data_IF_763589685091
#
_entry.id   IF_763589685091
#
_cell.length_a   1.000
_cell.length_b   1.000
_cell.length_c   1.000
_cell.angle_alpha   90.00
_cell.angle_beta   90.00
_cell.angle_gamma   90.00
#
_symmetry.space_group_name_H-M   'P 1'
#
loop_
_entity.id
_entity.type
_entity.pdbx_description
1 polymer ?
#
# COMPACT_ATOMS: atom_id res chain seq x y z
N UNK A 1 59.48 22.01 16.30
CA UNK A 1 58.22 21.28 15.89
C UNK A 1 57.89 21.22 14.75
N UNK A 2 57.74 21.30 13.60
CA UNK A 2 56.88 21.80 12.98
C UNK A 2 55.86 20.53 12.36
N UNK A 3 54.80 20.90 12.16
CA UNK A 3 53.72 19.69 11.89
C UNK A 3 53.78 19.83 10.26
N UNK A 4 54.48 18.69 9.83
CA UNK A 4 54.32 18.60 8.36
C UNK A 4 52.25 18.30 8.25
N UNK A 5 52.17 19.26 7.45
CA UNK A 5 50.52 19.21 6.79
C UNK A 5 50.52 18.27 5.42
N UNK A 6 50.63 17.12 5.67
CA UNK A 6 50.45 16.56 4.25
C UNK A 6 49.05 16.22 3.78
N UNK A 7 49.29 17.49 2.61
CA UNK A 7 48.04 17.59 1.68
C UNK A 7 47.70 16.23 1.34
N UNK A 8 45.96 15.90 0.82
CA UNK A 8 45.90 15.00 -0.41
C UNK A 8 46.53 14.79 -1.39
N UNK A 9 46.93 13.91 -1.87
CA UNK A 9 47.43 13.71 -3.11
C UNK A 9 46.03 13.84 -4.43
N UNK A 10 46.47 14.02 -5.27
CA UNK A 10 45.20 14.25 -6.45
C UNK A 10 44.73 12.91 -6.56
N UNK A 11 44.98 11.69 -6.50
CA UNK A 11 44.77 10.14 -6.61
C UNK A 11 44.10 10.12 -5.45
N UNK A 12 44.00 10.24 -4.59
CA UNK A 12 43.45 9.83 -3.10
C UNK A 12 42.19 10.80 -3.26
N UNK A 13 41.95 11.87 -3.24
CA UNK A 13 40.88 12.94 -3.81
C UNK A 13 39.96 11.83 -4.79
N UNK A 14 40.25 11.59 -5.95
CA UNK A 14 40.01 10.68 -7.19
C UNK A 14 38.88 9.42 -6.68
N UNK A 15 40.06 8.94 -5.84
CA UNK A 15 39.60 7.40 -5.51
C UNK A 15 38.10 7.77 -4.45
N UNK A 16 38.46 8.99 -3.15
CA UNK A 16 37.37 9.44 -2.66
C UNK A 16 36.12 9.48 -3.24
N UNK A 17 36.46 10.72 -4.54
CA UNK A 17 35.02 10.76 -5.17
C UNK A 17 34.35 9.73 -5.77
N UNK A 18 34.93 8.59 -6.17
CA UNK A 18 34.83 7.35 -7.06
C UNK A 18 33.52 6.52 -5.92
N UNK A 19 34.16 6.57 -4.79
CA UNK A 19 33.69 6.03 -3.16
C UNK A 19 32.27 6.19 -2.76
N UNK A 20 32.51 7.37 -2.52
CA UNK A 20 30.96 8.58 -2.58
C UNK A 20 30.12 8.37 -3.67
N UNK A 21 30.68 8.56 -4.68
CA UNK A 21 29.53 8.26 -5.90
C UNK A 21 29.06 6.92 -6.29
N UNK A 22 30.05 5.82 -5.95
CA UNK A 22 29.07 4.77 -5.64
C UNK A 22 28.34 4.33 -4.68
N UNK A 23 28.68 4.95 -3.62
CA UNK A 23 27.44 4.77 -2.15
C UNK A 23 26.18 5.68 -1.95
N UNK A 24 26.41 7.00 -3.06
CA UNK A 24 25.26 7.60 -3.21
C UNK A 24 24.03 6.70 -4.19
N UNK A 25 24.73 5.95 -5.35
CA UNK A 25 23.75 4.90 -6.26
C UNK A 25 23.47 4.05 -5.29
N UNK A 26 23.76 3.68 -4.50
CA UNK A 26 23.15 2.54 -3.20
C UNK A 26 22.20 2.93 -2.48
N UNK A 27 22.72 4.06 -1.97
CA UNK A 27 21.65 4.58 -1.12
C UNK A 27 20.25 5.34 -1.83
N UNK A 28 20.17 5.47 -3.10
CA UNK A 28 19.03 6.11 -3.45
C UNK A 28 17.76 4.40 -4.02
N UNK A 29 18.91 3.59 -4.74
CA UNK A 29 17.99 2.39 -4.87
C UNK A 29 17.55 1.44 -3.96
N UNK A 30 17.88 2.14 -3.18
CA UNK A 30 17.76 1.33 -1.40
C UNK A 30 16.18 1.99 -0.83
N UNK A 31 16.86 3.53 -1.09
CA UNK A 31 15.29 3.91 -0.69
C UNK A 31 14.38 4.20 -1.10
N UNK A 32 14.41 3.88 -2.61
CA UNK A 32 13.00 3.72 -3.86
C UNK A 32 12.53 2.49 -3.52
N UNK A 33 13.19 1.54 -3.08
CA UNK A 33 12.33 -0.10 -2.62
C UNK A 33 12.04 -0.01 -1.43
N UNK A 34 12.25 0.78 -0.38
CA UNK A 34 11.78 1.18 0.99
C UNK A 34 10.54 1.92 1.14
N UNK A 35 10.45 2.87 0.08
CA UNK A 35 9.03 3.60 -0.04
C UNK A 35 7.98 2.56 -0.97
N UNK A 36 8.67 1.67 -2.06
CA UNK A 36 7.49 0.83 -1.96
C UNK A 36 6.73 -0.03 -1.69
N UNK A 37 8.19 -0.97 -0.69
CA UNK A 37 7.39 -1.88 0.66
C UNK A 37 6.63 -1.24 1.55
N UNK A 38 6.81 -0.32 1.60
CA UNK A 38 6.00 1.01 2.81
C UNK A 38 4.75 1.30 2.28
N UNK A 39 4.81 1.34 0.88
CA UNK A 39 2.99 2.16 0.39
C UNK A 39 2.38 -0.06 0.33
N UNK A 40 3.03 -1.19 -0.19
CA UNK A 40 2.41 -2.38 -0.61
C UNK A 40 1.90 -2.57 0.89
N UNK A 41 2.73 -2.54 2.25
CA UNK A 41 2.31 -2.89 3.22
C UNK A 41 1.26 -1.93 3.80
N UNK A 42 1.05 -0.70 3.82
CA UNK A 42 -0.16 0.78 3.75
C UNK A 42 -1.12 -0.29 3.10
N UNK A 43 -1.31 -0.59 1.40
CA UNK A 43 -2.40 -1.38 0.66
C UNK A 43 -3.12 -2.83 1.15
N UNK A 44 -2.13 -3.23 2.09
CA UNK A 44 -2.45 -4.78 2.69
C UNK A 44 -3.30 -4.00 3.56
N UNK A 45 -2.73 -3.40 4.79
CA UNK A 45 -3.58 -2.76 5.51
C UNK A 45 -4.88 -2.09 5.39
N UNK A 46 -5.05 -1.46 4.91
CA UNK A 46 -5.82 -0.59 3.99
C UNK A 46 -7.21 -2.08 3.76
N UNK A 47 -6.91 -2.67 3.18
CA UNK A 47 -7.15 -3.99 2.29
C UNK A 47 -7.82 -5.39 4.01
N UNK A 48 -7.10 -5.36 4.55
CA UNK A 48 -7.32 -5.70 5.84
C UNK A 48 -8.54 -5.28 6.51
N UNK A 49 -8.17 -4.19 6.99
CA UNK A 49 -9.27 -3.24 7.45
C UNK A 49 -10.65 -3.40 7.28
N UNK A 50 -10.73 -3.05 5.59
CA UNK A 50 -11.74 -2.82 4.71
C UNK A 50 -12.41 -4.51 5.51
N UNK A 51 -11.99 -5.37 4.78
CA UNK A 51 -12.05 -6.83 5.10
C UNK A 51 -13.02 -7.22 6.26
N UNK A 52 -12.44 -7.36 7.37
CA UNK A 52 -13.06 -7.25 8.62
C UNK A 52 -13.70 -6.38 8.99
N UNK A 53 -13.99 -5.40 8.88
CA UNK A 53 -14.93 -4.39 8.98
C UNK A 53 -16.20 -5.12 8.16
N UNK A 54 -16.25 -5.39 6.53
CA UNK A 54 -17.15 -6.42 6.14
C UNK A 54 -17.49 -7.65 6.98
N UNK A 55 -16.19 -8.61 7.40
CA UNK A 55 -16.82 -9.84 7.95
C UNK A 55 -17.13 -9.69 9.05
N UNK A 56 -16.54 -8.89 10.12
CA UNK A 56 -16.93 -9.10 11.55
C UNK A 56 -17.53 -7.99 12.35
N UNK A 57 -18.54 -7.15 11.24
CA UNK A 57 -19.04 -6.20 11.68
C UNK A 57 -20.24 -6.06 10.48
N UNK A 58 -20.46 -5.76 9.55
CA UNK A 58 -21.49 -5.51 8.77
C UNK A 58 -22.31 -6.53 8.06
N UNK A 59 -21.61 -7.76 8.18
CA UNK A 59 -22.43 -9.01 7.60
C UNK A 59 -23.24 -9.54 8.54
N UNK A 60 -22.19 -9.86 10.47
CA UNK A 60 -23.29 -10.25 11.18
C UNK A 60 -24.60 -9.37 11.50
N UNK A 61 -24.43 -7.96 11.57
CA UNK A 61 -25.63 -6.91 11.65
C UNK A 61 -26.47 -7.34 10.60
N UNK A 62 -26.22 -7.50 9.25
CA UNK A 62 -27.08 -7.08 7.60
C UNK A 62 -27.57 -8.55 7.25
N UNK A 63 -26.55 -9.48 7.34
CA UNK A 63 -26.52 -10.73 6.81
C UNK A 63 -26.65 -10.94 5.30
N UNK A 64 -25.88 -9.72 4.53
CA UNK A 64 -25.33 -9.40 3.20
C UNK A 64 -24.50 -8.87 3.13
N UNK A 65 -23.42 -8.28 1.55
CA UNK A 65 -22.74 -7.30 1.79
C UNK A 65 -23.38 -6.49 0.94
N UNK A 66 -22.65 -4.99 0.99
CA UNK A 66 -23.12 -3.71 0.37
C UNK A 66 -22.90 -3.66 -0.94
N UNK A 67 -23.78 -2.92 -2.11
CA UNK A 67 -22.97 -3.52 -3.51
C UNK A 67 -22.17 -1.98 -3.99
N UNK A 68 -21.46 -1.50 -2.72
CA UNK A 68 -20.91 -0.50 -2.65
C UNK A 68 -20.05 -0.31 -1.21
N UNK A 69 -18.68 0.22 -1.11
CA UNK A 69 -18.11 0.75 0.43
C UNK A 69 -18.23 1.63 0.68
N UNK A 70 -17.65 2.13 1.18
CA UNK A 70 -17.48 4.22 1.79
C UNK A 70 -17.36 4.00 3.54
N UNK A 71 -16.56 5.46 4.05
CA UNK A 71 -16.95 5.63 5.43
C UNK A 71 -18.06 5.59 5.83
N UNK A 72 -19.59 6.04 4.81
CA UNK A 72 -20.40 5.93 5.30
C UNK A 72 -20.89 4.43 5.89
N UNK A 73 -20.97 3.80 5.03
CA UNK A 73 -21.70 2.50 5.15
C UNK A 73 -20.80 0.90 5.91
N UNK A 74 -19.53 1.59 6.30
CA UNK A 74 -18.46 1.07 7.14
C UNK A 74 -17.57 1.67 8.44
N UNK A 75 -18.84 2.42 9.27
CA UNK A 75 -18.07 3.31 10.33
C UNK A 75 -17.01 2.49 10.94
N UNK A 76 -16.84 1.36 10.81
CA UNK A 76 -15.74 0.64 11.85
C UNK A 76 -14.15 0.57 10.94
N UNK A 77 -14.39 1.19 9.91
CA UNK A 77 -13.13 1.12 9.19
C UNK A 77 -13.11 2.94 9.24
N UNK A 78 -11.53 2.93 9.82
CA UNK A 78 -10.76 4.66 9.17
C UNK A 78 -10.98 5.23 8.18
N UNK A 79 -11.57 6.46 7.84
CA UNK A 79 -11.77 7.07 6.48
C UNK A 79 -10.83 7.16 5.52
N UNK A 80 -9.91 7.13 6.08
CA UNK A 80 -8.73 7.39 5.19
C UNK A 80 -7.88 6.17 4.95
N UNK A 81 -8.69 4.60 4.97
CA UNK A 81 -8.16 3.74 4.16
C UNK A 81 -8.85 3.24 2.74
N UNK A 82 -10.31 4.00 2.53
CA UNK A 82 -10.94 3.95 1.63
C UNK A 82 -10.14 4.87 0.67
N UNK A 83 -8.99 5.32 0.91
CA UNK A 83 -7.89 6.35 -0.39
C UNK A 83 -7.06 5.46 0.12
N UNK A 84 -6.09 5.25 -1.29
CA UNK A 84 -4.94 4.59 -1.52
C UNK A 84 -3.77 5.68 -1.39
N UNK A 85 -2.71 5.14 -1.24
CA UNK A 85 -1.42 6.05 -1.01
C UNK A 85 -1.14 7.10 -2.30
N UNK A 86 -1.95 6.96 -3.39
CA UNK A 86 -1.27 7.83 -4.29
C UNK A 86 -2.79 9.30 -4.05
N UNK A 87 -3.67 8.95 -3.19
CA UNK A 87 -4.44 9.68 -2.92
C UNK A 87 -5.76 9.52 -3.80
N UNK A 88 -6.02 8.34 -4.30
CA UNK A 88 -7.31 7.92 -5.21
C UNK A 88 -8.38 6.93 -4.26
N UNK A 89 -9.10 7.41 -4.13
CA UNK A 89 -10.37 6.79 -3.72
C UNK A 89 -10.96 5.22 -4.40
N UNK A 90 -11.15 4.15 -3.12
CA UNK A 90 -11.59 3.26 -3.82
C UNK A 90 -12.73 2.98 -5.00
N UNK A 91 -11.91 1.91 -5.76
CA UNK A 91 -13.82 1.89 -7.06
C UNK A 91 -13.27 3.02 -7.72
N UNK A 92 -12.53 4.27 -7.89
CA UNK A 92 -12.51 5.43 -8.78
C UNK A 92 -11.17 4.99 -9.87
N UNK A 93 -11.48 5.46 -11.06
CA UNK A 93 -10.24 5.32 -12.39
C UNK A 93 -8.83 5.63 -11.55
N UNK A 94 -7.89 4.23 -11.88
CA UNK A 94 -6.33 4.79 -11.18
C UNK A 94 -6.06 4.09 -9.82
N UNK A 95 -7.49 3.57 -8.88
CA UNK A 95 -7.29 3.30 -7.77
C UNK A 95 -6.63 2.32 -7.89
N UNK A 96 -5.88 1.78 -6.76
CA UNK A 96 -5.36 0.86 -6.52
C UNK A 96 -5.98 -0.42 -5.84
N UNK A 97 -6.99 0.69 -4.89
CA UNK A 97 -8.11 -0.35 -4.56
C UNK A 97 -9.69 -1.08 -5.05
N UNK A 98 -10.01 -2.03 -5.45
CA UNK A 98 -11.09 -2.13 -5.71
C UNK A 98 -11.60 -3.08 -5.35
N UNK A 99 -13.34 -2.95 -5.10
CA UNK A 99 -14.24 -3.99 -4.11
C UNK A 99 -15.18 -3.96 -5.36
N UNK A 100 -15.70 -5.29 -5.87
CA UNK A 100 -16.30 -6.14 -6.39
C UNK A 100 -16.99 -7.45 -6.12
N UNK A 101 -18.08 -6.72 -5.70
CA UNK A 101 -20.07 -7.60 -4.74
C UNK A 101 -19.77 -8.20 -5.97
N UNK A 102 -20.65 -9.31 -5.80
CA UNK A 102 -21.26 -10.03 -6.79
C UNK A 102 -22.45 -11.26 -6.31
N UNK A 103 -23.54 -11.66 -7.34
CA UNK A 103 -24.45 -12.18 -7.03
C UNK A 103 -25.39 -11.01 -6.12
N UNK A 104 -25.77 -9.88 -6.48
CA UNK A 104 -26.68 -8.66 -5.83
C UNK A 104 -28.05 -8.96 -6.38
N UNK A 105 -28.79 -8.31 -5.57
CA UNK A 105 -30.09 -8.43 -5.58
C UNK A 105 -30.90 -7.19 -4.77
N UNK A 106 -31.54 -6.32 -4.95
CA UNK A 106 -31.76 -4.80 -4.04
C UNK A 106 -30.48 -4.61 -3.69
N UNK A 107 -29.13 -3.74 -4.00
CA UNK A 107 -28.24 -3.72 -3.23
C UNK A 107 -27.92 -4.13 -2.10
N UNK A 108 -28.07 -6.03 -2.40
CA UNK A 108 -27.98 -6.92 -1.19
C UNK A 108 -26.77 -7.97 -2.23
N UNK A 109 -25.45 -7.89 -1.28
CA UNK A 109 -25.06 -8.91 -2.75
C UNK A 109 -24.47 -10.05 -1.64
N UNK A 110 -24.52 -11.28 -2.02
CA UNK A 110 -24.03 -12.45 -1.82
C UNK A 110 -22.44 -12.58 -1.09
N UNK A 111 -21.83 -12.45 -1.83
CA UNK A 111 -20.12 -12.29 -2.11
C UNK A 111 -19.61 -11.29 -2.21
N UNK A 112 -18.41 -11.04 -2.01
CA UNK A 112 -17.44 -9.90 -2.80
C UNK A 112 -15.94 -10.69 -3.07
N UNK A 113 -15.05 -9.82 -4.05
CA UNK A 113 -13.87 -9.80 -4.05
C UNK A 113 -12.98 -8.41 -3.66
N UNK A 114 -12.16 -8.28 -2.67
CA UNK A 114 -11.51 -6.92 -2.30
C UNK A 114 -10.35 -7.51 -2.91
N UNK A 115 -9.63 -6.25 -3.43
CA UNK A 115 -8.49 -6.57 -4.61
C UNK A 115 -7.78 -5.02 -4.31
N UNK A 116 -6.47 -5.21 -3.73
CA UNK A 116 -5.33 -4.09 -4.17
C UNK A 116 -4.31 -4.45 -5.24
N UNK A 117 -3.38 -3.79 -5.83
CA UNK A 117 -2.72 -3.96 -7.02
C UNK A 117 -0.99 -3.14 -6.31
N UNK A 118 0.11 -4.53 -5.66
CA UNK A 118 0.93 -4.36 -5.28
C UNK A 118 1.62 -3.99 -6.03
N UNK A 119 3.31 -3.25 -6.13
CA UNK A 119 4.36 -2.93 -6.85
C UNK A 119 5.40 -4.33 -6.83
N UNK A 120 5.86 -5.06 -5.80
CA UNK A 120 6.82 -5.99 -5.83
C UNK A 120 6.05 -7.57 -5.94
N UNK A 121 4.62 -7.12 -5.61
CA UNK A 121 4.53 -8.69 -5.12
C UNK A 121 3.53 -8.65 -6.27
N UNK A 122 2.56 -10.44 -5.75
CA UNK A 122 1.32 -10.52 -6.98
C UNK A 122 0.22 -9.41 -5.69
N UNK A 123 -0.97 -9.27 -6.81
CA UNK A 123 -2.35 -8.77 -6.29
C UNK A 123 -2.41 -8.70 -4.90
N UNK A 124 -2.85 -8.37 -3.87
CA UNK A 124 -3.73 -8.71 -2.13
C UNK A 124 -5.28 -8.84 -2.59
N UNK A 125 -5.31 -9.98 -2.65
CA UNK A 125 -6.90 -10.69 -2.59
C UNK A 125 -7.52 -11.32 -1.40
N UNK A 126 -8.60 -10.57 -1.35
CA UNK A 126 -9.46 -10.92 -0.04
C UNK A 126 -10.98 -11.46 -0.64
N UNK A 127 -11.89 -12.71 -0.03
CA UNK A 127 -13.11 -12.87 -0.97
C UNK A 127 -13.55 -13.16 0.31
N UNK A 128 -15.04 -12.57 0.05
CA UNK A 128 -16.18 -13.44 1.51
C UNK A 128 -16.11 -14.46 2.04
N UNK A 129 -16.34 -14.46 3.38
CA UNK A 129 -16.79 -16.20 3.99
C UNK A 129 -17.57 -16.41 3.82
N UNK A 130 -18.75 -15.85 3.58
CA UNK A 130 -20.07 -16.67 3.70
C UNK A 130 -20.67 -16.27 2.03
N UNK A 131 -20.85 -17.01 1.67
CA UNK A 131 -21.49 -17.46 0.12
C UNK A 131 -23.17 -17.70 0.13
#
# INVERSE_FOLDING_TARGET
MTKRITGFTVIELLFVAVLVGLASVLFFVQKHNLEVVAQDNTKKTAINAMYYGLEEVFYPANKYYPQSISSDNLKSVDPALFTDPNGVIINTAGSAYTYSPTNCVDSKCKSYTLESTLENEDDFVKTSRNN
#
